data_IF_015650541081
#
_entry.id   IF_015650541081
#
_cell.length_a   1.000
_cell.length_b   1.000
_cell.length_c   1.000
_cell.angle_alpha   90.00
_cell.angle_beta   90.00
_cell.angle_gamma   90.00
#
_symmetry.space_group_name_H-M   'P 1'
#
loop_
_entity.id
_entity.type
_entity.pdbx_description
1 polymer ?
#
# COMPACT_ATOMS: atom_id res chain seq x y z
N UNK A 1 0.94 -13.29 -1.32
CA UNK A 1 -0.29 -14.07 -0.76
C UNK A 1 -1.30 -14.23 -2.08
N UNK A 2 -1.19 -15.14 -2.97
CA UNK A 2 -2.37 -15.55 -3.77
C UNK A 2 -3.35 -15.91 -3.30
N UNK A 3 -4.91 -15.27 -3.57
CA UNK A 3 -5.73 -15.70 -3.33
C UNK A 3 -6.83 -16.13 -4.68
N UNK A 4 -7.37 -17.27 -5.10
CA UNK A 4 -8.33 -17.22 -6.01
C UNK A 4 -9.76 -16.29 -5.27
N UNK A 5 -10.32 -15.60 -6.43
CA UNK A 5 -11.16 -14.92 -6.28
C UNK A 5 -12.94 -15.82 -6.13
N UNK A 6 -12.70 -17.23 -6.59
CA UNK A 6 -14.03 -18.28 -6.44
C UNK A 6 -13.67 -17.95 -4.64
N UNK A 7 -12.43 -18.08 -3.92
CA UNK A 7 -12.53 -18.27 -2.98
C UNK A 7 -12.89 -17.62 -1.73
N UNK A 8 -13.63 -15.85 -2.36
CA UNK A 8 -13.74 -15.27 -1.53
C UNK A 8 -15.41 -15.07 -1.72
N UNK A 9 -15.98 -15.73 -0.29
CA UNK A 9 -17.63 -15.10 0.14
C UNK A 9 -17.98 -14.23 0.49
N UNK A 10 -18.77 -13.91 0.95
CA UNK A 10 -19.83 -12.82 1.43
C UNK A 10 -19.23 -12.39 2.99
N UNK A 11 -18.43 -13.65 3.62
CA UNK A 11 -17.93 -13.62 4.97
C UNK A 11 -16.34 -13.09 4.44
N UNK A 12 -16.26 -12.02 5.77
CA UNK A 12 -15.10 -11.64 5.64
C UNK A 12 -13.69 -12.50 5.62
N UNK A 13 -12.80 -12.78 5.04
CA UNK A 13 -11.67 -13.48 4.94
C UNK A 13 -10.50 -13.02 5.57
N UNK A 14 -10.33 -13.40 6.71
CA UNK A 14 -8.71 -12.80 7.55
C UNK A 14 -7.69 -13.05 6.26
N UNK A 15 -6.61 -12.12 5.80
CA UNK A 15 -5.71 -12.06 5.69
C UNK A 15 -4.44 -11.52 5.98
N UNK A 16 -3.17 -11.57 5.86
CA UNK A 16 -2.22 -11.94 6.48
C UNK A 16 -0.96 -11.43 6.09
N UNK A 17 0.08 -10.45 5.59
CA UNK A 17 1.19 -10.62 5.09
C UNK A 17 2.16 -9.42 5.60
N UNK A 18 3.64 -9.86 5.45
CA UNK A 18 4.34 -8.73 6.29
C UNK A 18 5.48 -9.16 4.84
N UNK A 19 6.58 -7.70 4.43
CA UNK A 19 7.25 -7.39 3.69
C UNK A 19 8.20 -6.35 3.95
N UNK A 20 9.12 -6.32 3.80
CA UNK A 20 10.16 -4.85 4.01
C UNK A 20 10.06 -4.87 5.55
N UNK A 21 9.49 -5.32 6.62
CA UNK A 21 9.31 -4.68 8.22
C UNK A 21 8.13 -4.02 8.46
N UNK A 22 7.10 -4.43 7.02
CA UNK A 22 5.61 -3.76 6.96
C UNK A 22 4.87 -5.01 7.08
N UNK A 23 3.59 -5.03 8.11
CA UNK A 23 2.75 -6.07 7.72
C UNK A 23 1.37 -5.13 7.52
N UNK A 24 0.62 -5.79 6.99
CA UNK A 24 -0.80 -5.73 6.30
C UNK A 24 -1.73 -7.20 6.91
N UNK A 25 -2.52 -6.43 8.26
CA UNK A 25 -3.61 -6.96 8.62
C UNK A 25 -4.39 -6.66 8.28
N UNK A 26 -5.43 -8.09 7.49
CA UNK A 26 -7.08 -7.12 7.51
C UNK A 26 -7.72 -8.53 6.89
N UNK A 27 -8.88 -7.62 5.52
CA UNK A 27 -9.80 -9.11 5.26
C UNK A 27 -10.17 -8.72 4.06
N UNK A 28 -10.61 -9.63 3.14
CA UNK A 28 -11.22 -9.89 2.03
C UNK A 28 -12.66 -10.31 1.90
N UNK A 29 -13.53 -9.13 1.56
CA UNK A 29 -14.71 -9.54 1.02
C UNK A 29 -15.39 -9.13 -0.26
N UNK A 30 -16.62 -9.75 -0.51
CA UNK A 30 -17.06 -10.21 -2.00
C UNK A 30 -18.10 -8.61 -1.70
N UNK A 31 -17.58 -7.59 -2.13
CA UNK A 31 -18.85 -6.59 -2.03
C UNK A 31 -19.38 -6.42 -3.30
N UNK A 32 -19.69 -6.97 -4.30
CA UNK A 32 -20.20 -7.36 -5.55
C UNK A 32 -19.89 -8.72 -6.37
N UNK A 33 -20.83 -8.98 -7.55
CA UNK A 33 -20.57 -10.15 -8.48
C UNK A 33 -19.31 -10.04 -8.67
N UNK A 34 -18.44 -9.26 -9.45
CA UNK A 34 -17.49 -8.93 -10.09
C UNK A 34 -16.36 -8.02 -9.04
N UNK A 35 -16.64 -7.84 -7.78
CA UNK A 35 -16.11 -6.74 -6.65
C UNK A 35 -15.69 -7.73 -5.64
N UNK A 36 -14.59 -7.10 -4.84
CA UNK A 36 -13.99 -7.49 -3.63
C UNK A 36 -13.49 -6.60 -3.59
N UNK A 37 -13.57 -5.83 -2.05
CA UNK A 37 -12.99 -5.00 -0.92
C UNK A 37 -12.05 -5.83 -0.06
N UNK A 38 -10.96 -4.99 -0.01
CA UNK A 38 -9.28 -5.14 1.14
C UNK A 38 -9.64 -4.14 2.04
N UNK A 39 -9.91 -4.74 3.33
CA UNK A 39 -10.40 -3.81 4.63
C UNK A 39 -8.96 -4.17 5.55
N UNK A 40 -8.13 -3.41 5.29
CA UNK A 40 -6.99 -3.41 6.58
C UNK A 40 -5.72 -2.57 6.73
N UNK A 41 -4.92 -2.87 7.73
CA UNK A 41 -3.88 -2.16 8.75
C UNK A 41 -2.44 -2.06 8.46
N UNK A 42 -2.10 -1.09 7.43
CA UNK A 42 -0.43 -1.63 7.70
C UNK A 42 -0.21 -0.44 8.72
N UNK A 43 0.93 -1.65 9.06
CA UNK A 43 1.84 -1.29 10.09
C UNK A 43 3.46 -1.87 10.34
N UNK A 44 4.16 -0.78 10.79
CA UNK A 44 5.69 -1.50 11.09
C UNK A 44 6.51 -0.10 10.61
N UNK A 45 7.82 -0.11 10.36
CA UNK A 45 8.92 0.36 10.19
C UNK A 45 9.62 0.47 9.06
N UNK A 46 10.33 1.18 7.95
CA UNK A 46 10.76 0.82 7.18
C UNK A 46 12.39 2.25 7.69
N UNK A 47 13.29 1.43 7.18
CA UNK A 47 14.14 2.58 6.82
C UNK A 47 14.51 3.58 5.17
N UNK A 48 14.33 4.46 5.29
CA UNK A 48 14.11 5.64 4.38
C UNK A 48 15.10 6.69 4.38
N UNK A 49 15.78 7.19 3.19
CA UNK A 49 16.84 8.39 3.45
C UNK A 49 15.84 9.48 3.45
N UNK A 50 16.44 10.29 3.80
CA UNK A 50 16.15 11.65 3.23
C UNK A 50 16.37 11.95 2.62
N UNK A 51 15.31 12.68 1.19
CA UNK A 51 15.69 13.57 -0.15
C UNK A 51 16.59 14.94 -0.23
N UNK A 52 16.83 15.51 1.40
CA UNK A 52 17.63 16.53 1.54
C UNK A 52 19.08 16.23 1.83
N UNK A 53 19.38 15.84 3.24
CA UNK A 53 20.57 15.69 3.44
C UNK A 53 21.78 14.05 3.34
N UNK A 54 20.65 12.98 2.92
CA UNK A 54 20.95 11.90 2.55
C UNK A 54 20.86 11.03 4.08
N UNK A 55 20.86 11.45 5.27
CA UNK A 55 20.74 10.57 6.18
C UNK A 55 19.34 9.45 6.25
N UNK A 56 19.92 8.31 6.56
CA UNK A 56 19.16 7.35 6.99
C UNK A 56 18.40 7.57 8.27
N UNK A 57 17.17 7.66 7.95
CA UNK A 57 15.71 7.36 9.54
C UNK A 57 14.69 6.21 9.64
N UNK A 58 14.67 5.98 10.39
CA UNK A 58 13.24 4.84 10.61
C UNK A 58 12.19 5.65 9.91
N UNK A 59 11.26 5.19 9.46
CA UNK A 59 9.55 6.06 9.43
C UNK A 59 9.08 5.00 9.61
N UNK A 60 7.79 5.20 10.81
CA UNK A 60 6.96 4.32 11.52
C UNK A 60 5.40 4.61 10.31
N UNK A 61 5.58 3.62 9.65
CA UNK A 61 3.84 3.26 9.67
C UNK A 61 2.57 3.02 10.69
N UNK A 62 1.71 3.43 10.10
CA UNK A 62 0.23 2.94 10.79
C UNK A 62 -0.93 3.91 9.85
N UNK A 63 -1.44 3.23 8.94
CA UNK A 63 -2.25 3.78 8.30
C UNK A 63 -3.08 2.39 7.90
N UNK A 64 -4.59 2.61 7.81
CA UNK A 64 -5.48 2.28 6.86
C UNK A 64 -5.30 2.27 5.50
N UNK A 65 -5.61 1.13 4.78
CA UNK A 65 -5.49 0.57 3.71
C UNK A 65 -7.24 0.23 3.13
N UNK A 66 -7.91 0.82 2.42
CA UNK A 66 -9.02 0.17 2.00
C UNK A 66 -9.03 0.47 0.44
N UNK A 67 -9.38 -0.76 -0.44
CA UNK A 67 -8.80 -1.00 -2.01
C UNK A 67 -10.16 -1.57 -2.36
N UNK A 68 -10.52 -1.22 -3.52
CA UNK A 68 -11.65 -2.52 -4.47
C UNK A 68 -11.16 -2.61 -5.70
N UNK A 69 -11.67 -3.84 -5.28
CA UNK A 69 -10.63 -5.04 -6.46
C UNK A 69 -11.90 -5.07 -7.25
N UNK A 70 -11.21 -5.60 -8.34
CA UNK A 70 -11.92 -6.09 -9.50
C UNK A 70 -11.74 -7.13 -10.47
N UNK A 71 -12.24 -8.36 -10.99
CA UNK A 71 -11.78 -9.19 -12.19
C UNK A 71 -12.14 -8.81 -13.28
N UNK A 72 -13.22 -8.03 -13.49
CA UNK A 72 -13.21 -7.14 -14.48
C UNK A 72 -12.71 -5.69 -14.85
N UNK A 73 -12.31 -5.18 -16.33
CA UNK A 73 -11.94 -4.12 -16.77
C UNK A 73 -12.55 -3.05 -16.09
N UNK A 74 -12.42 -1.84 -15.90
CA UNK A 74 -13.32 -1.08 -14.32
C UNK A 74 -13.71 0.17 -15.89
N UNK A 75 -14.88 -0.20 -16.30
CA UNK A 75 -15.64 0.78 -17.77
C UNK A 75 -15.32 2.04 -17.41
N UNK A 76 -15.47 2.56 -16.09
CA UNK A 76 -15.85 3.62 -15.38
C UNK A 76 -14.49 4.30 -15.26
N UNK A 77 -14.03 5.28 -16.25
CA UNK A 77 -12.60 5.54 -15.82
C UNK A 77 -12.19 6.70 -14.92
N UNK A 78 -12.93 7.06 -14.48
CA UNK A 78 -12.85 8.17 -12.95
C UNK A 78 -13.19 7.50 -11.70
N UNK A 79 -13.17 6.00 -11.50
CA UNK A 79 -13.14 5.15 -10.29
C UNK A 79 -11.54 4.93 -10.33
N UNK A 80 -10.03 5.57 -10.06
CA UNK A 80 -8.84 5.63 -10.51
C UNK A 80 -8.45 4.35 -8.91
N UNK A 81 -9.17 4.36 -8.23
CA UNK A 81 -9.00 3.33 -6.82
C UNK A 81 -9.57 2.08 -7.17
N UNK A 82 -9.46 1.55 -8.29
CA UNK A 82 -9.66 0.13 -8.27
C UNK A 82 -8.63 -0.51 -8.96
N UNK A 83 -8.25 -1.37 -8.10
CA UNK A 83 -7.09 -2.68 -8.72
C UNK A 83 -7.76 -3.62 -9.36
N UNK A 84 -7.41 -3.94 -10.73
CA UNK A 84 -7.53 -4.59 -11.82
C UNK A 84 -6.77 -6.15 -11.80
N UNK A 85 -7.66 -7.39 -11.35
CA UNK A 85 -6.70 -8.68 -11.29
C UNK A 85 -7.48 -9.35 -12.54
N UNK A 86 -7.02 -9.30 -13.53
CA UNK A 86 -7.67 -9.90 -14.61
C UNK A 86 -7.74 -11.16 -14.76
N UNK A 87 -6.21 -12.23 -13.76
CA UNK A 87 -5.85 -13.62 -13.93
C UNK A 87 -6.71 -14.00 -13.03
N UNK A 88 -7.58 -13.69 -12.02
CA UNK A 88 -8.52 -14.24 -11.53
C UNK A 88 -8.12 -14.69 -9.82
N UNK A 89 -7.06 -14.02 -9.93
CA UNK A 89 -6.06 -14.03 -8.60
C UNK A 89 -5.63 -12.50 -8.09
N UNK A 90 -6.03 -12.81 -6.37
CA UNK A 90 -5.83 -11.38 -5.82
C UNK A 90 -4.43 -11.66 -5.31
N UNK A 91 -3.61 -10.65 -5.91
CA UNK A 91 -1.84 -10.88 -5.11
C UNK A 91 -1.42 -10.01 -3.87
N UNK A 92 -2.46 -10.34 -2.61
CA UNK A 92 -1.91 -9.56 -1.56
C UNK A 92 -0.76 -8.59 -1.15
N UNK A 93 0.48 -10.12 -1.61
CA UNK A 93 1.48 -9.28 -0.88
C UNK A 93 2.15 -8.22 -2.61
N UNK A 94 1.77 -8.29 -3.43
CA UNK A 94 2.01 -7.50 -4.81
C UNK A 94 1.15 -6.09 -4.10
N UNK A 95 0.40 -6.69 -3.60
CA UNK A 95 -0.35 -5.18 -3.00
C UNK A 95 0.22 -4.11 -2.43
N UNK A 96 0.75 -5.27 -1.21
CA UNK A 96 1.77 -4.23 0.05
C UNK A 96 2.74 -4.01 -0.29
N UNK A 97 4.07 -4.60 -1.59
CA UNK A 97 4.72 -4.33 -2.14
C UNK A 97 4.50 -3.20 -3.12
N UNK A 98 3.66 -3.06 -3.39
CA UNK A 98 3.12 -1.42 -4.15
C UNK A 98 2.81 -0.63 -3.26
N UNK A 99 2.21 -0.75 -2.17
CA UNK A 99 1.98 0.57 -1.16
C UNK A 99 3.83 0.86 -0.43
N UNK A 100 4.13 -0.25 -0.55
CA UNK A 100 5.75 0.07 0.38
C UNK A 100 6.23 1.34 -1.22
N UNK A 101 7.01 0.21 -1.82
CA UNK A 101 6.95 1.37 -3.15
C UNK A 101 6.58 2.55 -3.33
N UNK A 102 5.19 2.71 -3.40
CA UNK A 102 4.68 4.32 -3.51
C UNK A 102 4.99 4.87 -2.44
N UNK A 103 5.25 4.64 -1.44
CA UNK A 103 6.00 5.42 -0.26
C UNK A 103 7.15 5.34 -0.08
N UNK A 104 7.98 4.74 -0.56
CA UNK A 104 10.09 4.83 -1.17
C UNK A 104 9.52 5.73 -2.26
N UNK A 105 9.11 5.99 -2.88
CA UNK A 105 8.82 6.90 -4.13
C UNK A 105 8.55 8.49 -3.99
N UNK A 106 8.11 8.60 -2.76
CA UNK A 106 7.48 10.03 -2.22
C UNK A 106 8.95 10.83 -1.49
N UNK A 107 8.40 11.65 -1.51
CA UNK A 107 9.67 12.45 -0.89
C UNK A 107 9.60 12.84 0.44
N UNK A 108 10.35 12.20 1.12
CA UNK A 108 10.93 11.74 2.68
C UNK A 108 11.91 13.01 2.97
N UNK A 109 11.79 14.01 4.31
CA UNK A 109 11.97 14.39 5.18
C UNK A 109 12.68 13.99 6.28
N UNK A 110 13.85 13.67 7.16
CA UNK A 110 14.01 13.78 8.30
C UNK A 110 13.31 14.54 9.23
N UNK A 111 13.20 14.65 10.62
CA UNK A 111 12.70 15.90 11.72
C UNK A 111 13.39 16.82 11.13
N UNK A 112 14.78 17.07 11.13
CA UNK A 112 15.66 18.11 11.00
C UNK A 112 15.28 18.73 9.67
N UNK A 113 15.41 18.29 8.74
CA UNK A 113 14.95 18.67 7.51
C UNK A 113 13.81 19.35 7.13
N UNK A 114 12.38 19.02 7.94
CA UNK A 114 11.15 19.14 7.67
C UNK A 114 11.11 20.11 8.37
N UNK A 115 11.34 21.00 9.55
CA UNK A 115 11.70 21.86 10.71
C UNK A 115 12.13 22.81 10.10
N UNK A 116 13.23 22.93 9.18
CA UNK A 116 13.80 24.11 8.61
C UNK A 116 13.91 24.72 7.24
N UNK A 117 12.79 26.23 7.28
CA UNK A 117 12.81 26.92 5.96
C UNK A 117 13.84 27.62 5.22
N UNK A 118 14.72 26.74 6.06
CA UNK A 118 16.35 27.98 5.90
C UNK A 118 17.09 26.96 3.87
N UNK A 119 16.42 27.80 3.39
CA UNK A 119 17.20 26.89 1.79
C UNK A 119 18.27 26.43 1.80
N UNK A 120 18.52 25.14 2.03
CA UNK A 120 19.91 24.63 1.86
C UNK A 120 20.53 24.27 0.18
N UNK A 121 20.66 25.18 -0.10
CA UNK A 121 21.38 25.24 -1.37
C UNK A 121 22.84 24.60 -0.98
N UNK A 122 23.12 23.58 -0.96
CA UNK A 122 24.70 22.47 -0.83
C UNK A 122 25.03 22.58 -1.97
N UNK A 123 25.77 23.57 -2.95
CA UNK A 123 26.76 23.74 -3.64
C UNK A 123 27.97 22.83 -3.33
N UNK A 124 28.24 22.44 -4.43
CA UNK A 124 29.31 20.85 -4.31
C UNK A 124 30.37 21.41 -5.66
#
# INVERSE_FOLDING_TARGET
>A
MKIFFDKIGSTAKPVEVSSKGISLVGSLQKSGYHRVTLDALLKGDIALDCDRCGESYAYSMDGKLYLKLSDLVSEDKDDLDIIEFLDGKIDVLYILESEITSIEGSYHYCELCDNNDEDFEIEF
#
